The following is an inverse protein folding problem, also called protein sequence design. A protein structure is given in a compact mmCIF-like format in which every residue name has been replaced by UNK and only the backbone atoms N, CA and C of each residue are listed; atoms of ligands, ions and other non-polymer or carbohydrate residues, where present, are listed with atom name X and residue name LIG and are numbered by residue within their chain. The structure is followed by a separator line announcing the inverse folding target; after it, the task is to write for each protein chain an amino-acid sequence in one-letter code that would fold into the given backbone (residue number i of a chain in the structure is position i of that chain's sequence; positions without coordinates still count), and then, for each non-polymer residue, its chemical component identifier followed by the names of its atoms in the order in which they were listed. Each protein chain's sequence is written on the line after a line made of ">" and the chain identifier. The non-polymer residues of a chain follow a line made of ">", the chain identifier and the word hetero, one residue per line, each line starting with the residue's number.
data_IF_012193741122
#
_entry.id   IF_012193741122
#
_cell.length_a   1.000
_cell.length_b   1.000
_cell.length_c   1.000
_cell.angle_alpha   90.00
_cell.angle_beta   90.00
_cell.angle_gamma   90.00
#
_symmetry.space_group_name_H-M   'P 1'
#
loop_
_entity.id
_entity.type
_entity.pdbx_description
1 polymer ?
#
# COMPACT_ATOMS: atom_id res chain seq x y z
N UNK A 1 -60.06 -44.30 44.86
CA UNK A 1 -60.87 -45.05 43.31
C UNK A 1 -60.18 -44.08 42.04
N UNK A 2 -60.11 -45.86 41.34
CA UNK A 2 -60.30 -46.25 39.90
C UNK A 2 -61.02 -44.69 39.02
N UNK A 3 -61.57 -44.85 37.63
CA UNK A 3 -61.18 -45.76 36.68
C UNK A 3 -60.07 -44.39 35.60
N UNK A 4 -58.98 -45.18 34.91
CA UNK A 4 -59.54 -45.85 33.70
C UNK A 4 -60.18 -45.08 32.50
N UNK A 5 -59.32 -44.69 31.48
CA UNK A 5 -59.25 -45.27 29.99
C UNK A 5 -60.04 -43.87 29.31
N UNK A 6 -59.60 -44.57 28.03
CA UNK A 6 -60.73 -43.85 26.71
C UNK A 6 -60.62 -42.89 25.70
N UNK A 7 -60.52 -42.36 24.98
CA UNK A 7 -60.29 -42.80 23.45
C UNK A 7 -60.33 -42.06 22.31
N UNK A 8 -58.85 -42.14 21.42
CA UNK A 8 -59.49 -41.29 20.31
C UNK A 8 -59.20 -39.87 19.88
N UNK A 9 -58.92 -39.00 19.06
CA UNK A 9 -58.63 -39.30 17.56
C UNK A 9 -58.06 -37.94 16.64
N UNK A 10 -57.53 -38.02 15.63
CA UNK A 10 -57.42 -37.64 14.64
C UNK A 10 -57.33 -36.45 14.24
N UNK A 11 -56.07 -35.76 14.06
CA UNK A 11 -55.70 -35.22 12.34
C UNK A 11 -56.61 -33.67 12.45
N UNK A 12 -55.86 -32.51 12.10
CA UNK A 12 -55.65 -31.88 11.04
C UNK A 12 -54.21 -30.61 11.09
N UNK A 13 -53.80 -31.17 10.03
CA UNK A 13 -53.07 -30.51 9.19
C UNK A 13 -53.02 -29.15 9.21
N UNK A 14 -52.37 -27.61 9.36
CA UNK A 14 -52.82 -26.36 8.92
C UNK A 14 -50.90 -26.03 8.88
N UNK A 15 -50.10 -26.29 7.86
CA UNK A 15 -49.19 -25.34 7.10
C UNK A 15 -49.73 -23.96 6.98
N UNK A 16 -49.27 -23.10 8.25
CA UNK A 16 -49.12 -21.96 7.85
C UNK A 16 -48.31 -21.52 7.09
N UNK A 17 -47.80 -21.12 5.94
CA UNK A 17 -46.72 -20.50 5.33
C UNK A 17 -46.79 -19.54 5.60
N UNK A 18 -45.96 -19.32 6.55
CA UNK A 18 -45.25 -17.78 6.69
C UNK A 18 -44.36 -16.97 5.54
N UNK A 19 -45.12 -16.17 4.92
CA UNK A 19 -44.50 -15.19 3.81
C UNK A 19 -43.46 -14.15 4.28
N UNK A 20 -42.21 -14.98 4.54
CA UNK A 20 -40.96 -13.89 4.60
C UNK A 20 -40.51 -13.18 3.42
N UNK A 21 -41.11 -12.43 3.28
CA UNK A 21 -40.77 -10.84 2.63
C UNK A 21 -39.46 -10.52 2.76
N UNK A 22 -38.53 -11.11 2.12
CA UNK A 22 -37.06 -10.44 2.35
C UNK A 22 -36.87 -9.14 1.41
N UNK A 23 -37.33 -8.23 2.20
CA UNK A 23 -36.70 -6.98 1.38
C UNK A 23 -35.57 -6.50 0.93
N UNK A 24 -35.72 -6.70 -0.70
CA UNK A 24 -34.76 -6.90 -1.51
C UNK A 24 -33.58 -5.74 -1.27
N UNK A 25 -33.01 -5.12 -0.31
CA UNK A 25 -31.93 -4.27 0.04
C UNK A 25 -30.45 -4.70 -1.27
N UNK A 26 -31.05 -3.81 -2.47
CA UNK A 26 -29.75 -3.99 -3.44
C UNK A 26 -28.70 -3.87 -2.49
N UNK A 27 -27.85 -5.39 -2.65
CA UNK A 27 -26.64 -5.28 -2.55
C UNK A 27 -25.89 -4.70 -3.79
N UNK A 28 -25.09 -3.64 -3.60
CA UNK A 28 -24.44 -3.41 -4.67
C UNK A 28 -23.15 -4.56 -4.71
N UNK A 29 -22.76 -4.29 -5.92
CA UNK A 29 -21.77 -5.67 -5.85
C UNK A 29 -20.29 -4.94 -5.29
N UNK A 30 -20.09 -5.68 -4.55
CA UNK A 30 -18.79 -5.57 -3.19
C UNK A 30 -17.95 -5.98 -4.52
N UNK A 31 -17.45 -4.87 -4.86
CA UNK A 31 -15.99 -4.86 -5.59
C UNK A 31 -15.23 -5.40 -5.24
N UNK A 32 -14.83 -6.90 -5.17
CA UNK A 32 -13.73 -7.36 -4.53
C UNK A 32 -12.30 -7.01 -4.82
N UNK A 33 -11.45 -6.28 -4.44
CA UNK A 33 -10.13 -5.88 -4.98
C UNK A 33 -9.59 -6.99 -6.19
N UNK A 34 -9.45 -6.53 -7.28
CA UNK A 34 -9.24 -7.57 -8.37
C UNK A 34 -7.42 -7.97 -8.16
N UNK A 35 -7.72 -9.76 -7.77
CA UNK A 35 -6.74 -10.28 -7.22
C UNK A 35 -5.47 -10.21 -7.50
N UNK A 36 -5.75 -9.58 -9.09
CA UNK A 36 -4.18 -9.84 -9.57
C UNK A 36 -2.80 -9.49 -9.28
N UNK A 37 -1.91 -9.93 -8.44
CA UNK A 37 -0.48 -9.98 -8.32
C UNK A 37 -0.06 -8.20 -8.45
N UNK A 38 0.31 -7.45 -7.73
CA UNK A 38 0.72 -6.33 -8.50
C UNK A 38 2.00 -6.42 -8.72
N UNK A 39 2.07 -5.83 -10.25
CA UNK A 39 3.58 -5.75 -11.10
C UNK A 39 3.67 -4.42 -10.85
N UNK A 40 4.96 -4.82 -9.80
CA UNK A 40 5.67 -3.30 -9.34
C UNK A 40 7.15 -3.51 -10.45
N UNK A 41 6.94 -4.39 -11.97
CA UNK A 41 8.11 -3.88 -12.89
C UNK A 41 7.72 -2.90 -13.68
N UNK A 42 5.96 -2.73 -13.51
CA UNK A 42 5.41 -1.50 -14.92
C UNK A 42 5.48 -0.52 -13.77
N UNK A 43 4.85 0.71 -14.69
CA UNK A 43 4.70 2.09 -14.45
C UNK A 43 3.47 1.95 -13.61
N UNK A 44 2.88 2.66 -12.81
CA UNK A 44 3.68 4.25 -12.02
C UNK A 44 4.83 3.39 -11.52
N UNK A 45 6.21 4.55 -11.27
CA UNK A 45 7.06 3.93 -10.70
C UNK A 45 6.69 4.74 -9.27
N UNK A 46 6.19 4.40 -7.97
CA UNK A 46 5.93 5.36 -7.07
C UNK A 46 7.55 5.30 -6.16
N UNK A 47 7.73 4.13 -6.38
CA UNK A 47 9.27 3.96 -5.34
C UNK A 47 10.66 3.14 -5.73
N UNK A 48 11.40 3.65 -5.84
CA UNK A 48 12.47 3.05 -6.33
C UNK A 48 12.84 1.55 -6.06
N UNK A 49 13.75 0.68 -7.21
CA UNK A 49 13.85 -0.67 -6.37
C UNK A 49 14.98 -0.86 -5.46
N UNK A 50 14.88 -1.83 -5.08
CA UNK A 50 16.27 -2.08 -3.90
C UNK A 50 17.45 -1.72 -4.70
N UNK A 51 17.74 -2.38 -5.69
CA UNK A 51 18.95 -1.93 -6.80
C UNK A 51 18.96 -1.00 -7.38
N UNK A 52 18.34 -0.13 -7.50
CA UNK A 52 18.49 1.21 -8.10
C UNK A 52 18.45 2.32 -6.92
N UNK A 53 18.09 1.98 -5.55
CA UNK A 53 18.62 2.79 -4.57
C UNK A 53 19.74 2.17 -3.92
N UNK A 54 20.15 1.01 -3.82
CA UNK A 54 21.82 0.46 -3.34
C UNK A 54 22.17 1.49 -4.16
N UNK A 55 22.41 1.40 -5.65
CA UNK A 55 23.42 2.61 -6.76
C UNK A 55 23.16 3.77 -6.45
N UNK A 56 22.31 4.37 -5.26
CA UNK A 56 22.70 5.81 -5.23
C UNK A 56 23.95 5.94 -4.19
N UNK A 57 24.07 7.07 -4.91
CA UNK A 57 25.88 8.08 -3.59
C UNK A 57 24.83 8.02 -1.85
N UNK A 58 26.11 8.28 -1.20
CA UNK A 58 25.21 7.98 -0.03
C UNK A 58 24.74 9.42 0.42
N UNK A 59 24.86 10.76 -0.34
CA UNK A 59 24.41 11.97 -0.21
C UNK A 59 22.58 11.83 -0.72
N UNK A 60 22.68 11.18 -1.85
CA UNK A 60 21.18 10.77 -2.73
C UNK A 60 20.59 9.79 -1.92
N UNK A 61 20.88 9.19 -1.11
CA UNK A 61 20.35 7.84 0.12
C UNK A 61 19.74 8.50 1.23
N UNK A 62 20.71 9.40 1.96
CA UNK A 62 20.42 10.36 3.02
C UNK A 62 18.77 11.42 2.62
N UNK A 63 19.22 12.10 1.04
CA UNK A 63 18.11 12.78 1.10
C UNK A 63 16.96 11.90 0.52
N UNK A 64 16.80 11.11 -0.34
CA UNK A 64 15.45 10.17 -0.31
C UNK A 64 15.37 9.43 0.85
N UNK A 65 15.90 8.89 1.63
CA UNK A 65 15.00 8.28 3.25
C UNK A 65 14.66 9.78 3.64
N UNK A 66 15.03 10.39 4.08
CA UNK A 66 14.99 11.79 4.78
C UNK A 66 13.49 12.45 4.66
N UNK A 67 13.02 12.10 3.42
CA UNK A 67 11.99 12.95 2.68
C UNK A 67 10.67 11.87 2.36
N UNK A 68 11.20 11.07 2.31
CA UNK A 68 10.26 9.61 1.73
C UNK A 68 9.81 9.73 2.95
N UNK A 69 10.55 9.57 4.11
CA UNK A 69 9.68 8.70 5.66
C UNK A 69 8.44 9.50 6.02
N UNK A 70 8.54 11.00 5.81
CA UNK A 70 7.06 11.77 6.04
C UNK A 70 6.06 11.44 5.19
N UNK A 71 6.16 11.25 4.02
CA UNK A 71 5.48 10.36 2.91
C UNK A 71 4.91 8.99 3.63
N UNK A 72 5.87 8.30 3.68
CA UNK A 72 5.53 6.86 4.18
C UNK A 72 4.34 6.80 5.77
N UNK A 73 4.66 7.90 6.29
CA UNK A 73 3.28 8.01 7.44
C UNK A 73 2.45 8.03 7.13
N UNK A 74 1.95 8.94 6.04
CA UNK A 74 0.89 8.78 5.65
C UNK A 74 0.02 8.08 5.04
N UNK A 75 0.72 6.93 4.76
CA UNK A 75 0.09 5.47 3.88
C UNK A 75 -0.30 4.99 5.73
N UNK A 76 -1.44 4.39 6.27
CA UNK A 76 -2.00 3.46 7.09
C UNK A 76 -1.11 2.40 7.36
N UNK A 77 -0.94 1.61 6.64
CA UNK A 77 0.25 0.21 6.87
C UNK A 77 1.78 0.43 7.21
N UNK A 78 2.01 2.04 6.94
CA UNK A 78 3.65 2.38 7.03
C UNK A 78 3.57 3.22 8.02
N UNK A 79 2.08 4.18 8.94
CA UNK A 79 2.42 4.85 9.84
C UNK A 79 2.93 5.16 10.55
N UNK A 80 4.03 4.29 11.19
CA UNK A 80 4.35 4.08 12.45
C UNK A 80 5.93 3.37 11.71
N UNK A 81 6.15 4.06 10.59
CA UNK A 81 7.80 4.10 10.00
C UNK A 81 8.37 5.13 11.08
N UNK A 82 10.03 4.72 11.38
CA UNK A 82 10.79 4.94 12.18
C UNK A 82 12.00 4.90 10.97
N UNK A 83 12.67 6.08 11.24
CA UNK A 83 14.06 6.22 10.93
C UNK A 83 15.10 4.94 10.55
N UNK A 84 14.99 4.57 12.10
CA UNK A 84 15.68 3.05 12.06
C UNK A 84 14.75 2.07 11.44
N UNK A 85 13.86 2.36 11.19
CA UNK A 85 13.86 1.22 9.80
C UNK A 85 13.88 1.65 8.58
N UNK A 86 14.14 2.80 8.12
CA UNK A 86 14.54 3.09 7.07
C UNK A 86 16.03 2.89 6.64
N UNK A 87 16.62 3.14 7.91
CA UNK A 87 18.16 2.40 8.03
C UNK A 87 18.69 1.18 7.86
N UNK A 88 17.30 0.04 8.74
CA UNK A 88 17.43 -1.17 8.21
C UNK A 88 17.46 -1.36 6.78
N UNK A 89 15.96 -0.68 6.04
CA UNK A 89 16.08 -0.85 4.51
C UNK A 89 16.60 -0.65 3.79
N UNK A 90 17.76 0.27 4.10
CA UNK A 90 19.05 1.02 3.25
C UNK A 90 20.05 -0.52 3.03
N UNK A 91 19.77 -1.41 4.05
CA UNK A 91 20.98 -2.11 4.10
C UNK A 91 20.47 -3.35 3.84
N UNK A 92 18.99 -3.88 3.68
CA UNK A 92 18.56 -4.86 3.78
C UNK A 92 17.49 -5.24 2.51
N UNK A 93 17.35 -6.10 1.69
CA UNK A 93 16.58 -6.25 0.28
C UNK A 93 15.42 -6.39 0.76
N UNK A 94 14.90 -7.31 1.78
CA UNK A 94 13.57 -8.02 2.13
C UNK A 94 12.86 -6.64 2.50
N UNK A 95 13.42 -5.83 4.10
CA UNK A 95 12.92 -4.89 4.20
C UNK A 95 12.30 -3.51 3.20
N UNK A 96 13.30 -3.42 2.88
CA UNK A 96 13.21 -2.31 1.16
C UNK A 96 11.79 -2.53 0.96
N UNK A 97 11.78 -3.64 0.22
CA UNK A 97 11.04 -4.69 -0.67
C UNK A 97 9.53 -4.74 -0.10
N UNK A 98 9.39 -4.98 1.29
CA UNK A 98 8.26 -5.13 2.13
C UNK A 98 7.55 -3.70 2.40
N UNK A 99 8.68 -2.09 2.25
CA UNK A 99 8.09 -0.88 2.57
C UNK A 99 7.37 -0.56 0.69
N UNK A 100 8.55 -0.92 -0.04
CA UNK A 100 7.84 -1.03 -1.65
C UNK A 100 6.64 -1.38 -2.20
N UNK A 101 6.04 -2.93 -1.31
CA UNK A 101 5.31 -3.24 -2.11
C UNK A 101 3.89 -2.74 -1.21
N UNK A 102 4.09 -2.40 0.19
CA UNK A 102 2.94 -1.42 0.65
C UNK A 102 2.83 -0.13 -0.11
N UNK A 103 3.67 0.34 -0.60
CA UNK A 103 3.57 1.90 -1.21
C UNK A 103 2.91 1.43 -2.49
N UNK A 104 3.03 0.57 -3.12
CA UNK A 104 2.26 -0.32 -4.39
C UNK A 104 0.99 -0.51 -4.34
N UNK A 105 0.50 -1.56 -2.81
CA UNK A 105 -0.55 -1.74 -2.58
C UNK A 105 -1.72 -0.69 -2.11
N UNK A 106 -1.16 0.60 -1.54
CA UNK A 106 -1.64 1.63 -1.18
C UNK A 106 -2.12 2.48 -2.14
N UNK A 107 -0.91 2.51 -3.64
CA UNK A 107 -1.13 3.63 -4.45
C UNK A 107 -2.05 3.36 -5.29
N UNK A 108 -2.49 2.02 -5.26
CA UNK A 108 -3.40 1.27 -6.07
C UNK A 108 -4.96 2.28 -6.11
N UNK A 109 -5.06 2.34 -4.21
CA UNK A 109 -6.22 3.08 -4.35
C UNK A 109 -6.20 4.72 -4.55
N UNK A 110 -7.19 5.07 -5.18
CA UNK A 110 -7.12 6.69 -6.38
C UNK A 110 -7.52 7.72 -5.33
N UNK A 111 -7.84 7.33 -3.90
CA UNK A 111 -8.24 8.46 -2.65
C UNK A 111 -6.83 9.25 -2.26
N UNK A 112 -5.47 8.20 -2.19
CA UNK A 112 -4.35 9.10 -2.00
C UNK A 112 -3.21 8.91 -2.96
N UNK A 113 -3.47 9.01 -4.13
CA UNK A 113 -3.06 9.47 -5.30
C UNK A 113 -2.17 10.88 -5.13
N UNK A 114 -2.45 12.11 -4.37
CA UNK A 114 -1.25 13.11 -3.92
C UNK A 114 -0.36 12.51 -3.32
N UNK A 115 -0.29 11.74 -2.25
CA UNK A 115 0.63 11.19 -1.74
C UNK A 115 1.73 9.83 -2.47
N UNK A 116 0.91 9.48 -2.74
CA UNK A 116 1.77 8.74 -4.42
C UNK A 116 2.66 9.29 -5.19
N UNK A 117 1.95 10.33 -5.72
CA UNK A 117 2.89 11.55 -6.93
C UNK A 117 3.80 11.92 -5.95
N UNK A 118 3.64 12.75 -4.95
CA UNK A 118 5.08 13.07 -3.87
C UNK A 118 5.63 12.13 -3.62
N UNK A 119 5.81 11.11 -3.39
CA UNK A 119 6.49 9.89 -3.12
C UNK A 119 7.43 9.63 -4.55
N UNK A 120 6.96 9.96 -5.66
CA UNK A 120 7.44 9.88 -7.28
C UNK A 120 8.46 11.10 -7.58
N UNK A 121 7.83 12.08 -7.17
CA UNK A 121 8.55 13.42 -7.12
C UNK A 121 9.64 13.46 -6.02
N UNK A 122 9.72 12.67 -5.10
CA UNK A 122 11.21 12.48 -4.26
C UNK A 122 12.44 11.59 -5.05
N UNK A 123 11.47 10.26 -5.38
CA UNK A 123 12.64 9.84 -6.50
C UNK A 123 12.94 10.75 -7.77
N UNK A 124 12.07 11.06 -8.07
CA UNK A 124 12.51 11.85 -9.27
C UNK A 124 13.56 13.08 -9.23
N UNK A 125 14.07 13.62 -8.43
CA UNK A 125 14.54 15.01 -7.37
C UNK A 125 15.48 14.01 -6.95
N UNK A 126 15.89 12.63 -6.00
CA UNK A 126 16.93 12.18 -5.63
C UNK A 126 17.62 11.95 -7.21
N UNK A 127 17.11 11.49 -8.34
CA UNK A 127 18.07 11.27 -8.86
C UNK A 127 18.90 12.70 -9.62
N UNK A 128 17.71 13.45 -9.65
CA UNK A 128 18.39 15.32 -10.33
C UNK A 128 19.30 15.57 -9.67
N UNK A 129 19.53 15.23 -8.50
CA UNK A 129 20.66 15.65 -7.35
C UNK A 129 22.33 15.36 -8.26
N UNK A 130 22.10 14.00 -8.61
CA UNK A 130 22.91 13.85 -9.23
C UNK A 130 23.48 14.85 -10.67
N UNK A 131 22.25 14.48 -11.55
CA UNK A 131 22.77 15.55 -12.79
C UNK A 131 23.64 17.18 -12.56
N UNK A 132 23.06 17.44 -11.25
CA UNK A 132 23.86 18.51 -11.08
C UNK A 132 25.26 18.57 -9.84
N UNK A 133 25.13 17.46 -9.14
CA UNK A 133 26.63 17.31 -9.09
C UNK A 133 27.37 17.28 -9.58
N UNK A 134 27.34 16.41 -10.98
CA UNK A 134 28.29 16.10 -12.40
C UNK A 134 28.15 17.09 -12.78
N UNK A 135 27.41 18.38 -12.90
CA UNK A 135 28.04 19.55 -13.75
C UNK A 135 28.56 20.50 -12.70
N UNK A 136 28.48 21.23 -11.12
CA UNK A 136 28.97 21.20 -10.62
C UNK A 136 30.72 20.76 -10.43
N UNK A 137 30.77 19.80 -10.59
CA UNK A 137 32.07 19.40 -10.04
C UNK A 137 33.21 19.15 -11.57
N UNK A 138 32.22 19.54 -12.82
CA UNK A 138 32.92 19.97 -14.19
C UNK A 138 33.26 21.15 -13.92
N UNK A 139 32.76 22.32 -13.32
CA UNK A 139 32.41 23.51 -13.74
C UNK A 139 33.95 23.34 -12.38
N UNK A 140 33.64 23.29 -10.96
CA UNK A 140 34.87 23.47 -10.19
C UNK A 140 36.15 22.79 -11.02
N UNK A 141 36.25 21.83 -11.80
CA UNK A 141 37.74 21.36 -12.59
C UNK A 141 38.24 22.37 -13.53
N UNK A 142 37.24 23.43 -13.99
CA UNK A 142 37.72 24.08 -15.32
C UNK A 142 37.70 25.82 -14.61
N UNK A 143 37.90 25.92 -12.83
CA UNK A 143 38.14 27.46 -12.32
C UNK A 143 39.39 26.99 -12.55
N UNK A 144 40.79 28.47 -13.09
CA UNK A 144 41.74 28.34 -12.35
C UNK A 144 42.21 28.49 -11.24
N UNK A 145 43.48 27.69 -10.68
CA UNK A 145 43.44 27.95 -9.31
C UNK A 145 44.09 29.26 -9.58
N UNK A 146 44.09 29.90 -8.64
CA UNK A 146 44.64 31.69 -8.46
C UNK A 146 45.62 31.43 -7.64
#
# INVERSE_FOLDING_TARGET
>A
MNPIKVFCAIIVLNLLAASLAFASKDILPSQEPDSTPIDMSKPPFFMSSYDTFHDLQDSQKDFYLANILPLLNKIPSLSQKTKKDLDEARDWYQSWDQIRKKVYEYCQDQTVQKTCDEIADVRLKTFDLFANQKYENRMADTQPVK
#
